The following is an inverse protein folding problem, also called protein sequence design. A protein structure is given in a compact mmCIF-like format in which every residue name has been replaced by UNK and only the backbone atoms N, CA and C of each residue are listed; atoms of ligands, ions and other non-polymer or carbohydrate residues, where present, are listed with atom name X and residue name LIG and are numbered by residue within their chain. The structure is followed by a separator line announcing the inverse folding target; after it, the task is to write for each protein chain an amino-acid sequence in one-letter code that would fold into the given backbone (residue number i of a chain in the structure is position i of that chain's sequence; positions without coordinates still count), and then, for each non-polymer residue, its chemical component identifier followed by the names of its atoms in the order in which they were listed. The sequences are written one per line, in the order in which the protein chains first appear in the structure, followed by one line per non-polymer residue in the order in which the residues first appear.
data_IF_836995303134
#
_entry.id   IF_836995303134
#
_cell.length_a   1.000
_cell.length_b   1.000
_cell.length_c   1.000
_cell.angle_alpha   90.00
_cell.angle_beta   90.00
_cell.angle_gamma   90.00
#
_symmetry.space_group_name_H-M   'P 1'
#
loop_
_entity.id
_entity.type
_entity.pdbx_description
1 polymer ?
#
# COMPACT_ATOMS: atom_id res chain seq x y z
N UNK A 1 6.55 -24.39 6.16
CA UNK A 1 7.32 -22.76 6.25
C UNK A 1 7.46 -22.37 7.56
N UNK A 2 8.39 -21.93 8.42
CA UNK A 2 8.23 -21.11 9.64
C UNK A 2 7.78 -20.06 9.81
N UNK A 3 7.03 -19.78 11.03
CA UNK A 3 6.51 -18.89 11.17
C UNK A 3 6.88 -17.28 10.88
N UNK A 4 7.91 -17.19 11.30
CA UNK A 4 9.04 -16.23 10.88
C UNK A 4 9.37 -15.98 9.68
N UNK A 5 9.48 -16.80 8.95
CA UNK A 5 9.88 -16.37 7.65
C UNK A 5 8.98 -15.99 7.04
N UNK A 6 6.97 -16.00 7.19
CA UNK A 6 5.92 -15.94 6.99
C UNK A 6 5.88 -14.44 6.84
N UNK A 7 6.08 -14.15 7.94
CA UNK A 7 6.28 -12.72 8.68
C UNK A 7 7.06 -11.69 7.88
N UNK A 8 8.35 -12.07 7.72
CA UNK A 8 9.26 -11.32 6.95
C UNK A 8 8.88 -11.52 5.73
N UNK A 9 8.42 -12.11 4.79
CA UNK A 9 7.55 -12.08 3.34
C UNK A 9 6.34 -10.65 3.24
N UNK A 10 5.58 -11.05 4.40
CA UNK A 10 4.61 -10.23 4.46
C UNK A 10 5.25 -8.70 4.75
N UNK A 11 6.07 -8.26 5.66
CA UNK A 11 7.05 -7.27 6.05
C UNK A 11 7.16 -6.47 4.50
N UNK A 12 7.85 -7.64 3.80
CA UNK A 12 9.08 -7.68 2.50
C UNK A 12 8.22 -6.68 2.06
N UNK A 13 7.25 -7.71 1.22
CA UNK A 13 6.17 -6.87 0.20
C UNK A 13 5.28 -5.66 0.46
N UNK A 14 5.16 -5.67 1.98
CA UNK A 14 4.28 -4.70 2.44
C UNK A 14 5.03 -3.13 2.36
N UNK A 15 6.40 -3.47 2.74
CA UNK A 15 7.44 -2.53 2.36
C UNK A 15 7.84 -1.90 0.95
N UNK A 16 7.64 -3.10 0.51
CA UNK A 16 7.80 -3.05 -1.14
C UNK A 16 7.06 -1.89 -1.78
N UNK A 17 5.97 -2.56 -1.62
CA UNK A 17 4.59 -1.92 -2.05
C UNK A 17 4.26 -0.59 -1.51
N UNK A 18 4.57 0.03 -0.30
CA UNK A 18 4.31 1.57 0.31
C UNK A 18 5.52 2.21 -0.10
N UNK A 19 7.01 1.26 -0.27
CA UNK A 19 8.24 2.12 -0.84
C UNK A 19 7.94 2.40 -1.97
N UNK A 20 7.41 1.82 -3.15
CA UNK A 20 7.18 2.57 -4.34
C UNK A 20 5.75 3.21 -4.79
N UNK A 21 5.01 2.86 -3.88
CA UNK A 21 3.71 3.99 -3.67
C UNK A 21 3.97 5.22 -3.27
N UNK A 22 5.24 5.57 -2.36
CA UNK A 22 5.53 6.74 -2.01
C UNK A 22 6.49 7.51 -3.00
N UNK A 23 7.51 6.65 -3.80
CA UNK A 23 8.01 7.29 -4.88
C UNK A 23 6.90 7.73 -5.61
N UNK A 24 5.77 6.87 -6.19
CA UNK A 24 5.19 7.59 -7.23
C UNK A 24 4.23 8.61 -6.75
N UNK A 25 4.33 8.59 -5.33
CA UNK A 25 3.44 10.20 -4.67
C UNK A 25 3.88 11.37 -5.78
N UNK A 26 4.86 11.82 -6.16
CA UNK A 26 4.86 13.20 -6.97
C UNK A 26 4.09 12.73 -8.24
N UNK A 27 4.49 11.90 -8.85
CA UNK A 27 3.40 11.74 -9.88
C UNK A 27 1.24 11.80 -9.94
N UNK A 28 1.58 10.92 -8.97
CA UNK A 28 0.00 10.73 -8.97
C UNK A 28 -0.58 11.88 -8.24
N UNK A 29 0.54 13.19 -7.55
CA UNK A 29 -0.17 14.27 -7.12
C UNK A 29 -0.40 15.20 -8.29
N UNK A 30 0.39 14.72 -9.24
CA UNK A 30 0.26 15.73 -10.68
C UNK A 30 -0.92 15.53 -11.75
N UNK A 31 -1.20 14.25 -11.41
CA UNK A 31 -2.13 13.77 -12.11
C UNK A 31 -3.44 14.34 -11.84
N UNK A 32 -3.67 14.14 -10.12
CA UNK A 32 -4.62 14.25 -9.76
C UNK A 32 -5.04 15.79 -9.55
N UNK A 33 -4.07 16.42 -9.59
CA UNK A 33 -4.33 18.11 -9.64
C UNK A 33 -4.99 18.43 -10.95
N UNK A 34 -4.59 17.86 -11.84
CA UNK A 34 -5.05 17.99 -13.16
C UNK A 34 -6.36 17.68 -13.46
N UNK A 35 -6.80 16.55 -12.70
CA UNK A 35 -8.40 16.03 -12.71
C UNK A 35 -9.34 16.47 -11.77
N UNK A 36 -8.89 16.86 -10.64
CA UNK A 36 -9.26 17.42 -9.69
C UNK A 36 -8.83 18.49 -9.05
N UNK A 37 -8.76 19.55 -9.29
CA UNK A 37 -7.88 20.91 -8.94
C UNK A 37 -8.52 21.71 -7.40
N UNK A 38 -9.61 20.85 -7.42
CA UNK A 38 -10.19 21.92 -5.52
C UNK A 38 -10.37 20.88 -4.62
N UNK A 39 -10.22 19.31 -5.18
CA UNK A 39 -10.54 18.65 -3.94
C UNK A 39 -10.03 17.70 -3.52
N UNK A 40 -8.21 18.03 -3.32
CA UNK A 40 -7.08 17.30 -3.15
C UNK A 40 -5.85 17.97 -2.76
N UNK A 41 -5.73 18.30 -0.96
CA UNK A 41 -4.66 19.12 -0.48
C UNK A 41 -4.08 17.60 -0.64
N UNK A 42 -2.67 18.00 -0.74
CA UNK A 42 -1.58 16.95 -0.42
C UNK A 42 -1.49 16.52 0.62
N UNK A 43 -2.11 16.31 1.79
CA UNK A 43 -2.71 15.86 2.97
C UNK A 43 -3.64 14.39 2.29
N UNK A 44 -4.58 14.77 1.46
CA UNK A 44 -5.81 13.76 1.16
C UNK A 44 -5.22 13.05 -0.13
N UNK A 45 -4.01 13.17 -0.64
CA UNK A 45 -3.00 12.75 -1.49
C UNK A 45 -2.62 11.70 -1.04
N UNK A 46 -1.75 11.99 0.17
CA UNK A 46 -1.14 10.96 0.65
C UNK A 46 -2.06 9.87 1.57
N UNK A 47 -3.00 10.40 1.73
CA UNK A 47 -3.96 9.20 2.98
C UNK A 47 -4.66 8.57 2.08
N UNK A 48 -4.85 8.68 0.55
CA UNK A 48 -5.42 7.74 -0.25
C UNK A 48 -4.36 6.72 -0.92
N UNK A 49 -3.56 7.38 -0.99
CA UNK A 49 -2.40 6.51 -1.37
C UNK A 49 -2.03 5.37 -0.36
N UNK A 50 -1.91 6.33 0.88
CA UNK A 50 -1.71 5.26 2.10
C UNK A 50 -2.67 4.07 2.18
N UNK A 51 -4.06 4.64 2.13
CA UNK A 51 -5.22 3.90 2.16
C UNK A 51 -5.18 2.60 1.86
N UNK A 52 -4.64 2.83 0.40
CA UNK A 52 -4.69 1.94 -0.69
C UNK A 52 -3.67 0.89 -0.63
N UNK A 53 -2.81 1.13 -0.35
CA UNK A 53 -1.59 0.37 0.00
C UNK A 53 -1.52 -0.51 1.31
N UNK A 54 -2.29 0.14 2.21
CA UNK A 54 -2.18 -0.26 3.53
C UNK A 54 -3.27 -1.59 3.39
N UNK A 55 -4.59 -1.48 2.78
CA UNK A 55 -5.69 -2.08 2.40
C UNK A 55 -5.15 -3.44 1.47
N UNK A 56 -4.09 -3.08 0.57
CA UNK A 56 -3.99 -3.69 -0.49
C UNK A 56 -2.86 -5.23 0.63
N UNK A 57 -1.81 -4.54 1.20
CA UNK A 57 -1.09 -5.09 1.88
C UNK A 57 -1.50 -6.20 3.00
N UNK A 58 -2.76 -5.53 3.61
CA UNK A 58 -3.10 -6.27 4.70
C UNK A 58 -4.13 -7.12 4.35
N UNK A 59 -4.93 -7.01 3.16
CA UNK A 59 -5.66 -7.97 2.25
C UNK A 59 -4.36 -9.57 2.01
N UNK A 60 -3.89 -8.92 1.16
CA UNK A 60 -2.57 -10.19 0.77
C UNK A 60 -2.31 -10.90 2.18
N UNK A 61 -1.83 -10.07 3.15
CA UNK A 61 -1.16 -10.93 4.36
C UNK A 61 -2.26 -11.74 5.13
N UNK A 62 -3.61 -11.05 4.83
CA UNK A 62 -4.62 -12.44 5.46
C UNK A 62 -5.31 -13.28 4.74
N UNK A 63 -4.81 -13.57 3.63
CA UNK A 63 -5.21 -14.13 2.69
C UNK A 63 -3.88 -15.42 2.60
N UNK A 64 -2.76 -15.08 2.84
CA UNK A 64 -2.00 -16.11 2.75
C UNK A 64 -1.99 -16.89 4.12
N UNK A 65 -1.61 -15.61 5.12
CA UNK A 65 -2.35 -16.53 6.74
C UNK A 65 -3.33 -17.39 6.79
N UNK A 66 -4.24 -16.85 6.18
CA UNK A 66 -5.86 -18.05 6.54
C UNK A 66 -5.48 -19.47 5.64
N UNK A 67 -5.06 -19.24 4.44
CA UNK A 67 -4.29 -19.99 3.26
C UNK A 67 -3.59 -21.11 3.88
N UNK A 68 -2.99 -21.18 5.20
CA UNK A 68 -1.82 -21.69 6.09
C UNK A 68 -2.56 -22.62 6.62
N UNK A 69 -4.05 -22.85 6.66
CA UNK A 69 -4.44 -23.90 7.91
C UNK A 69 -4.69 -25.20 7.52
N UNK A 70 -3.53 -25.86 5.77
CA UNK A 70 -3.86 -26.74 5.52
C UNK A 70 -2.07 -27.24 5.22
#
# INVERSE_FOLDING_TARGET
MSRRLTIFIFWLVGFGIGFVAYLSLPGIAQWLTGAMPNFLNQAVIGALITGIVGSVVTTFTVIIWANKTT
#
